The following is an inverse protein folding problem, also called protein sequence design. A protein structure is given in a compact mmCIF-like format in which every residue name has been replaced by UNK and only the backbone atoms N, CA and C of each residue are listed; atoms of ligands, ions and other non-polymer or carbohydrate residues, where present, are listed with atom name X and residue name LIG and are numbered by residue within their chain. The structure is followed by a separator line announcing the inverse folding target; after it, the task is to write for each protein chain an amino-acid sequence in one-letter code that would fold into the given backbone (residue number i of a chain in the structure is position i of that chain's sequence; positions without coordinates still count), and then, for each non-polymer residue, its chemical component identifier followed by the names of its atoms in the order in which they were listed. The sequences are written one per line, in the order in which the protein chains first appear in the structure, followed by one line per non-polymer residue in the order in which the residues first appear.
data_IF_988949767503
#
_entry.id   IF_988949767503
#
_cell.length_a   1.000
_cell.length_b   1.000
_cell.length_c   1.000
_cell.angle_alpha   90.00
_cell.angle_beta   90.00
_cell.angle_gamma   90.00
#
_symmetry.space_group_name_H-M   'P 1'
#
loop_
_entity.id
_entity.type
_entity.pdbx_description
1 polymer ?
#
# COMPACT_ATOMS: atom_id res chain seq x y z
N UNK A 1 -4.06 -6.09 -14.77
CA UNK A 1 -2.18 -5.75 -14.94
C UNK A 1 -2.10 -5.91 -13.27
N UNK A 2 -1.04 -6.34 -12.78
CA UNK A 2 -0.73 -6.68 -11.33
C UNK A 2 0.43 -5.71 -11.00
N UNK A 3 0.16 -5.04 -9.85
CA UNK A 3 0.84 -4.52 -9.19
C UNK A 3 1.07 -5.02 -7.97
N UNK A 4 2.50 -4.81 -6.62
CA UNK A 4 2.35 -4.74 -5.47
C UNK A 4 2.98 -3.98 -4.85
N UNK A 5 2.35 -3.18 -3.99
CA UNK A 5 2.88 -2.14 -3.19
C UNK A 5 3.20 -2.67 -1.44
N UNK A 6 4.04 -2.36 -1.27
CA UNK A 6 4.57 -2.30 0.27
C UNK A 6 4.11 -0.90 0.96
N UNK A 7 3.70 -1.17 2.14
CA UNK A 7 2.93 0.01 3.10
C UNK A 7 4.15 0.10 4.78
N UNK A 8 4.34 0.91 5.16
CA UNK A 8 5.08 0.46 6.31
C UNK A 8 3.85 1.84 7.19
N UNK A 9 3.18 0.92 8.18
CA UNK A 9 2.08 1.65 8.80
C UNK A 9 2.68 2.53 9.71
N UNK A 10 3.95 1.99 10.37
CA UNK A 10 4.96 3.03 11.22
C UNK A 10 5.52 3.92 10.79
N UNK A 11 5.92 4.06 9.53
CA UNK A 11 6.88 5.08 8.54
C UNK A 11 6.25 6.42 9.30
N UNK A 12 7.54 7.42 9.15
CA UNK A 12 7.51 9.04 10.00
C UNK A 12 6.64 9.24 10.15
N UNK A 13 5.41 9.86 9.46
CA UNK A 13 4.62 10.64 9.03
C UNK A 13 2.97 9.61 9.37
N UNK A 14 3.20 8.28 9.45
CA UNK A 14 2.07 7.25 9.71
C UNK A 14 0.84 7.54 8.78
N UNK A 15 0.94 8.24 7.57
CA UNK A 15 -0.10 8.63 6.47
C UNK A 15 -0.30 7.55 5.63
N UNK A 16 0.89 6.54 5.91
CA UNK A 16 0.88 5.18 5.12
C UNK A 16 -0.48 4.56 4.47
N UNK A 17 -1.30 4.02 5.40
CA UNK A 17 -2.48 3.54 5.78
C UNK A 17 -3.80 3.89 5.67
N UNK A 18 -3.95 5.64 5.73
CA UNK A 18 -4.31 6.94 4.86
C UNK A 18 -4.73 6.64 3.65
N UNK A 19 -3.29 6.79 2.84
CA UNK A 19 -3.17 7.08 1.82
C UNK A 19 -3.51 6.27 1.16
N UNK A 20 -3.21 4.81 1.53
CA UNK A 20 -3.82 3.37 0.38
C UNK A 20 -5.38 3.09 0.43
N UNK A 21 -6.28 3.73 1.64
CA UNK A 21 -7.23 3.68 1.73
C UNK A 21 -8.05 4.70 0.13
N UNK A 22 -7.40 5.76 0.06
CA UNK A 22 -7.25 6.58 -0.59
C UNK A 22 -7.49 6.10 -2.31
N UNK A 23 -6.15 5.53 -2.39
CA UNK A 23 -5.70 5.05 -3.63
C UNK A 23 -6.23 3.50 -4.17
N UNK A 24 -6.04 3.02 -2.92
CA UNK A 24 -7.02 1.74 -3.58
C UNK A 24 -8.39 1.55 -4.37
N UNK A 25 -8.49 2.48 -4.14
CA UNK A 25 -10.62 2.80 -5.14
C UNK A 25 -10.02 2.77 -6.52
N UNK A 26 -8.66 3.12 -6.54
CA UNK A 26 -8.04 3.87 -8.45
C UNK A 26 -8.12 2.93 -8.93
N UNK A 27 -7.12 1.45 -8.18
CA UNK A 27 -6.87 0.70 -8.88
C UNK A 27 -7.84 -0.75 -9.31
N UNK A 28 -8.65 -0.61 -8.32
CA UNK A 28 -10.43 -1.28 -8.10
C UNK A 28 -11.46 -0.96 -9.51
N UNK A 29 -10.95 0.24 -9.55
CA UNK A 29 -12.15 1.02 -10.85
C UNK A 29 -11.59 0.98 -12.38
N UNK A 30 -9.55 0.45 -12.27
CA UNK A 30 -9.17 0.23 -13.65
C UNK A 30 -9.34 -1.41 -13.49
N UNK A 31 -9.82 -2.24 -13.08
CA UNK A 31 -9.71 -3.61 -12.99
C UNK A 31 -8.48 -4.05 -13.16
N UNK A 32 -7.50 -3.61 -12.02
CA UNK A 32 -6.25 -3.68 -11.84
C UNK A 32 -5.86 -4.11 -10.05
N UNK A 33 -5.21 -5.87 -10.14
CA UNK A 33 -4.86 -6.28 -8.92
C UNK A 33 -3.75 -5.51 -8.19
N UNK A 34 -4.16 -5.22 -7.09
CA UNK A 34 -2.80 -4.74 -6.22
C UNK A 34 -2.68 -5.92 -5.37
N UNK A 35 -1.28 -6.26 -5.02
CA UNK A 35 -1.20 -7.17 -3.62
C UNK A 35 -0.22 -6.29 -2.63
N UNK A 36 -0.92 -5.93 -1.67
CA UNK A 36 -0.52 -5.13 -0.34
C UNK A 36 0.36 -6.18 0.67
N UNK A 37 1.73 -5.58 0.71
CA UNK A 37 2.51 -6.40 1.82
C UNK A 37 2.90 -4.97 3.21
N UNK A 38 2.23 -5.31 4.03
CA UNK A 38 2.27 -4.29 5.20
C UNK A 38 3.60 -4.36 5.98
N UNK A 39 4.98 -3.71 5.71
CA UNK A 39 5.78 -4.26 6.37
C UNK A 39 5.94 -3.56 8.04
N UNK A 40 7.08 -4.61 8.63
CA UNK A 40 6.83 -4.92 10.13
C UNK A 40 7.95 -4.12 10.90
N UNK A 41 8.74 -4.11 10.15
CA UNK A 41 10.40 -3.70 10.63
C UNK A 41 10.77 -3.04 9.36
N UNK A 42 11.99 -2.43 9.92
CA UNK A 42 12.89 -1.90 9.30
C UNK A 42 13.46 -2.67 8.26
N UNK A 43 14.06 -2.55 7.20
CA UNK A 43 14.62 -3.47 5.88
C UNK A 43 13.76 -5.09 5.48
N UNK A 44 12.18 -4.89 5.63
CA UNK A 44 11.43 -5.47 5.41
C UNK A 44 10.91 -5.45 3.69
N UNK A 45 11.34 -4.10 3.54
CA UNK A 45 11.24 -4.36 2.04
C UNK A 45 12.55 -3.44 1.20
#
# INVERSE_FOLDING_TARGET
MKFILTVNPHGGTKKGPQLLKKVKPIFEASGTDLFIIETTFAGHA
#
